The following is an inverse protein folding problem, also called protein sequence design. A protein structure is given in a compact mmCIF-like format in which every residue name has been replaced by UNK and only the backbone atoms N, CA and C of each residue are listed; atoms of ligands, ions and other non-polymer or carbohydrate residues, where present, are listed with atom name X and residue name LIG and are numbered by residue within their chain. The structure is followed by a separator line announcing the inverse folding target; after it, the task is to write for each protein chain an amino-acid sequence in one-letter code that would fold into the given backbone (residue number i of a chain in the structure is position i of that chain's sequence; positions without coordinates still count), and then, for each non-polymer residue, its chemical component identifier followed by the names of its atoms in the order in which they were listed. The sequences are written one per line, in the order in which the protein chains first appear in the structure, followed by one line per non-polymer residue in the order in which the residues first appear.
data_IF_853631421479
#
_entry.id   IF_853631421479
#
_cell.length_a   1.000
_cell.length_b   1.000
_cell.length_c   1.000
_cell.angle_alpha   90.00
_cell.angle_beta   90.00
_cell.angle_gamma   90.00
#
_symmetry.space_group_name_H-M   'P 1'
#
loop_
_entity.id
_entity.type
_entity.pdbx_description
1 polymer ?
#
# COMPACT_ATOMS: atom_id res chain seq x y z
N UNK A 1 -31.95 42.03 -15.13
CA UNK A 1 -30.82 41.66 -13.72
C UNK A 1 -31.34 39.95 -12.97
N UNK A 2 -31.74 39.28 -12.61
CA UNK A 2 -32.30 38.20 -12.03
C UNK A 2 -31.50 37.11 -12.80
N UNK A 3 -32.22 36.96 -14.00
CA UNK A 3 -31.54 35.67 -15.37
C UNK A 3 -29.99 36.07 -15.39
N UNK A 4 -29.74 36.72 -15.75
CA UNK A 4 -28.09 37.03 -15.90
C UNK A 4 -26.96 36.61 -14.57
N UNK A 5 -27.55 36.98 -13.56
CA UNK A 5 -27.01 36.04 -12.27
C UNK A 5 -27.11 34.83 -12.23
N UNK A 6 -28.14 34.14 -12.62
CA UNK A 6 -29.09 32.77 -12.37
C UNK A 6 -27.83 32.03 -13.58
N UNK A 7 -27.41 32.33 -14.65
CA UNK A 7 -26.74 31.83 -15.92
C UNK A 7 -25.33 32.13 -15.61
N UNK A 8 -24.52 33.17 -14.97
CA UNK A 8 -23.52 33.21 -14.08
C UNK A 8 -23.51 32.15 -12.96
N UNK A 9 -23.97 32.14 -12.31
CA UNK A 9 -24.36 30.75 -11.54
C UNK A 9 -23.58 29.98 -12.06
N UNK A 10 -24.62 29.02 -13.19
CA UNK A 10 -24.89 27.87 -13.40
C UNK A 10 -23.43 28.04 -14.14
N UNK A 11 -23.19 28.70 -14.90
CA UNK A 11 -21.60 28.61 -15.53
C UNK A 11 -20.34 28.23 -14.52
N UNK A 12 -20.81 28.88 -13.17
CA UNK A 12 -19.02 29.13 -12.44
C UNK A 12 -19.41 27.62 -11.58
N UNK A 13 -20.34 27.14 -11.38
CA UNK A 13 -20.89 25.56 -10.88
C UNK A 13 -20.67 24.80 -12.28
N UNK A 14 -20.34 24.94 -13.47
CA UNK A 14 -20.31 24.02 -14.31
C UNK A 14 -18.49 24.04 -14.35
N UNK A 15 -18.17 25.02 -14.58
CA UNK A 15 -16.52 25.71 -14.60
C UNK A 15 -15.79 25.00 -13.14
N UNK A 16 -16.34 24.84 -12.14
CA UNK A 16 -16.09 24.60 -11.01
C UNK A 16 -15.98 22.79 -10.66
N UNK A 17 -17.21 22.02 -11.50
CA UNK A 17 -17.38 20.68 -11.35
C UNK A 17 -16.39 20.02 -12.36
N UNK A 18 -15.81 20.59 -13.34
CA UNK A 18 -14.83 20.43 -14.43
C UNK A 18 -13.55 20.20 -14.00
N UNK A 19 -13.11 21.19 -12.96
CA UNK A 19 -12.07 21.92 -12.58
C UNK A 19 -12.06 20.23 -11.28
N UNK A 20 -12.68 20.39 -10.67
CA UNK A 20 -12.95 18.94 -9.43
C UNK A 20 -12.82 17.78 -10.21
N UNK A 21 -13.21 17.80 -11.29
CA UNK A 21 -13.12 15.98 -12.00
C UNK A 21 -11.68 16.24 -12.25
N UNK A 22 -11.34 17.26 -13.18
CA UNK A 22 -9.70 17.36 -13.67
C UNK A 22 -9.22 16.95 -12.85
N UNK A 23 -8.85 17.64 -11.92
CA UNK A 23 -8.32 17.63 -10.59
C UNK A 23 -7.95 16.14 -9.55
N UNK A 24 -9.43 15.58 -9.81
CA UNK A 24 -9.59 15.04 -8.77
C UNK A 24 -9.23 12.95 -9.51
N UNK A 25 -9.63 13.44 -11.01
CA UNK A 25 -9.62 12.25 -11.35
C UNK A 25 -8.33 11.43 -11.84
N UNK A 26 -7.07 12.26 -12.07
CA UNK A 26 -5.63 11.49 -11.64
C UNK A 26 -5.50 10.63 -10.56
N UNK A 27 -5.41 10.94 -9.33
CA UNK A 27 -5.64 10.81 -8.06
C UNK A 27 -6.72 9.58 -7.80
N UNK A 28 -8.01 9.42 -8.54
CA UNK A 28 -8.37 8.82 -8.08
C UNK A 28 -8.11 7.25 -9.35
N UNK A 29 -7.72 7.44 -10.33
CA UNK A 29 -7.13 6.61 -11.28
C UNK A 29 -5.41 5.48 -10.87
N UNK A 30 -4.96 6.57 -9.86
CA UNK A 30 -3.73 5.93 -9.75
C UNK A 30 -4.10 5.02 -8.39
N UNK A 31 -5.53 5.77 -7.34
CA UNK A 31 -5.46 4.78 -5.94
C UNK A 31 -6.39 3.28 -6.66
N UNK A 32 -6.87 3.45 -7.48
CA UNK A 32 -7.79 2.34 -8.48
C UNK A 32 -6.45 1.61 -9.22
N UNK A 33 -5.61 1.85 -9.39
CA UNK A 33 -5.01 1.26 -10.81
C UNK A 33 -4.46 -0.23 -9.92
N UNK A 34 -4.44 -1.29 -10.71
CA UNK A 34 -3.78 -2.92 -10.57
C UNK A 34 -2.80 -2.76 -11.16
N UNK A 35 -1.75 -2.79 -10.64
CA UNK A 35 -0.77 -3.47 -10.93
C UNK A 35 -0.38 -4.78 -11.21
N UNK A 36 0.01 -4.80 -13.20
CA UNK A 36 -0.09 -6.34 -13.31
C UNK A 36 0.93 -7.38 -12.65
N UNK A 37 -0.18 -8.39 -12.58
CA UNK A 37 0.56 -9.41 -11.54
C UNK A 37 0.04 -10.62 -12.08
N UNK A 38 1.48 -11.37 -12.69
CA UNK A 38 1.30 -13.15 -12.83
C UNK A 38 1.58 -14.14 -11.85
N UNK A 39 0.75 -14.79 -11.55
CA UNK A 39 0.74 -15.52 -10.70
C UNK A 39 1.83 -17.09 -11.30
N UNK A 40 3.09 -17.13 -10.61
CA UNK A 40 3.93 -17.97 -11.53
C UNK A 40 3.23 -19.49 -10.73
N UNK A 41 4.43 -20.60 -11.25
CA UNK A 41 3.70 -21.85 -10.73
C UNK A 41 3.99 -22.23 -9.25
N UNK A 42 4.54 -21.54 -8.60
CA UNK A 42 4.92 -22.10 -6.98
C UNK A 42 4.05 -21.30 -6.17
N UNK A 43 3.27 -20.34 -6.56
CA UNK A 43 2.05 -19.76 -5.67
C UNK A 43 1.31 -21.00 -5.81
N UNK A 44 0.82 -21.49 -4.46
CA UNK A 44 -0.23 -22.62 -4.21
C UNK A 44 -1.37 -21.74 -3.17
N UNK A 45 -1.36 -20.85 -2.77
CA UNK A 45 -2.54 -19.86 -1.98
C UNK A 45 -2.43 -18.36 -2.67
N UNK A 46 -3.46 -17.80 -2.28
CA UNK A 46 -2.88 -16.31 -2.29
C UNK A 46 -4.54 -16.09 -0.91
N UNK A 47 -3.87 -15.50 -0.06
CA UNK A 47 -4.73 -14.71 1.00
C UNK A 47 -4.71 -13.37 1.77
N UNK A 48 -5.49 -13.36 2.08
CA UNK A 48 -5.29 -12.16 2.97
C UNK A 48 -4.38 -11.55 4.16
N UNK A 49 -4.14 -10.41 4.88
CA UNK A 49 -3.26 -10.47 5.59
C UNK A 49 -4.21 -10.78 7.06
N UNK A 50 -5.79 -10.52 6.45
CA UNK A 50 -6.92 -10.31 7.96
C UNK A 50 -6.88 -11.88 7.91
N UNK A 51 -6.40 -12.91 7.70
CA UNK A 51 -6.69 -14.53 7.50
C UNK A 51 -5.71 -14.82 8.96
N UNK A 52 -4.84 -14.24 8.89
CA UNK A 52 -3.74 -13.81 10.19
C UNK A 52 -4.38 -13.36 11.20
N UNK A 53 -4.83 -11.96 10.82
CA UNK A 53 -5.01 -10.85 11.80
C UNK A 53 -6.75 -10.57 11.56
N UNK A 54 -7.94 -11.10 11.89
CA UNK A 54 -8.91 -10.95 11.98
C UNK A 54 -9.49 -9.43 11.79
N UNK A 55 -8.73 -8.67 13.01
CA UNK A 55 -9.02 -7.38 13.08
C UNK A 55 -8.59 -6.16 12.38
N UNK A 56 -8.19 -6.56 11.19
CA UNK A 56 -7.41 -5.47 10.09
C UNK A 56 -8.80 -5.67 9.00
N UNK A 57 -9.45 -6.81 9.10
CA UNK A 57 -10.25 -7.07 7.88
C UNK A 57 -11.21 -5.88 7.53
N UNK A 58 -10.76 -5.75 5.89
CA UNK A 58 -11.71 -4.35 5.61
C UNK A 58 -10.88 -3.45 5.36
N UNK A 59 -9.89 -3.37 6.38
CA UNK A 59 -9.12 -2.00 6.34
C UNK A 59 -8.04 -1.49 5.22
N UNK A 60 -7.62 -0.67 4.87
CA UNK A 60 -6.37 -0.54 3.89
C UNK A 60 -5.07 -1.74 4.33
N UNK A 61 -4.71 -1.92 5.74
CA UNK A 61 -3.53 -2.94 5.81
C UNK A 61 -3.81 -4.35 5.38
N UNK A 62 -5.42 -4.84 4.88
CA UNK A 62 -5.76 -5.79 4.97
C UNK A 62 -5.27 -6.61 2.92
N UNK A 63 -4.23 -6.30 2.91
CA UNK A 63 -3.28 -6.57 1.26
C UNK A 63 -2.96 -8.28 1.46
N UNK A 64 -3.10 -8.79 0.04
CA UNK A 64 -2.54 -10.13 -0.23
C UNK A 64 -1.28 -10.46 0.34
N UNK A 65 -1.35 -11.97 0.68
CA UNK A 65 -0.35 -12.66 1.22
C UNK A 65 -0.46 -13.69 0.59
N UNK A 66 0.70 -14.11 -0.58
CA UNK A 66 1.25 -15.01 -1.61
C UNK A 66 1.92 -16.08 -1.13
N UNK A 67 1.38 -17.46 -1.09
CA UNK A 67 1.78 -18.70 -0.46
C UNK A 67 2.33 -19.04 -1.26
N UNK A 68 3.57 -19.75 -1.00
CA UNK A 68 4.20 -20.91 -1.81
C UNK A 68 4.79 -21.73 -1.09
N UNK A 69 4.36 -23.23 -1.28
CA UNK A 69 4.39 -24.26 -0.09
C UNK A 69 5.56 -25.17 -0.97
N UNK A 70 6.29 -25.60 -0.07
CA UNK A 70 7.32 -26.92 -1.00
C UNK A 70 6.62 -28.13 -0.38
N UNK A 71 6.89 -29.12 -1.57
CA UNK A 71 6.57 -30.57 -1.76
C UNK A 71 6.64 -31.10 -0.24
N UNK A 72 7.97 -30.98 0.12
CA UNK A 72 8.65 -31.10 1.54
C UNK A 72 8.18 -30.21 3.21
N UNK A 73 8.11 -30.87 3.99
CA UNK A 73 7.94 -30.24 5.47
C UNK A 73 9.22 -29.23 5.62
N UNK A 74 9.23 -27.81 6.05
CA UNK A 74 10.39 -27.26 6.30
C UNK A 74 10.42 -26.00 7.28
N UNK A 75 11.11 -25.11 7.00
CA UNK A 75 10.65 -24.06 7.82
C UNK A 75 9.92 -23.07 7.41
N UNK A 76 9.39 -22.04 7.82
CA UNK A 76 8.60 -20.74 6.93
C UNK A 76 9.70 -19.49 7.27
N UNK A 77 9.18 -19.07 5.99
CA UNK A 77 10.00 -17.78 5.93
C UNK A 77 9.21 -16.35 4.99
N UNK A 78 8.84 -15.22 5.89
CA UNK A 78 8.02 -14.48 5.15
C UNK A 78 8.84 -13.28 4.45
N UNK A 79 8.69 -12.61 3.86
CA UNK A 79 9.14 -11.29 2.41
C UNK A 79 8.53 -10.89 2.38
N UNK A 80 8.52 -8.98 3.55
CA UNK A 80 7.42 -8.20 2.94
C UNK A 80 8.26 -7.03 1.76
N UNK A 81 7.54 -6.85 0.66
CA UNK A 81 7.92 -5.61 -0.07
C UNK A 81 7.18 -4.09 0.65
N UNK A 82 7.74 -3.09 -0.01
CA UNK A 82 6.91 -1.87 -0.05
C UNK A 82 6.50 -1.53 1.29
N UNK A 83 7.41 -1.62 2.44
CA UNK A 83 7.57 -0.86 3.29
C UNK A 83 7.27 0.42 3.13
N UNK A 84 7.99 1.43 2.31
CA UNK A 84 8.40 2.63 1.83
C UNK A 84 7.84 2.60 0.42
N UNK A 85 6.48 3.03 0.08
CA UNK A 85 5.81 2.61 -1.42
C UNK A 85 6.83 3.85 -2.16
N UNK A 86 7.42 4.39 -1.62
CA UNK A 86 8.35 5.37 -2.40
C UNK A 86 10.27 4.79 -2.80
N UNK A 87 9.93 3.87 -2.16
CA UNK A 87 11.11 2.76 -2.21
C UNK A 87 10.72 1.47 -3.34
N UNK A 88 11.00 1.64 -4.68
CA UNK A 88 9.99 0.33 -5.30
C UNK A 88 11.38 -0.47 -5.47
N UNK A 89 11.77 -1.10 -5.35
CA UNK A 89 12.97 -2.07 -5.35
C UNK A 89 12.20 -3.53 -4.48
N UNK A 90 11.94 -3.21 -2.84
CA UNK A 90 11.44 -4.24 -2.04
C UNK A 90 10.07 -4.83 -3.09
N UNK A 91 9.34 -3.98 -3.96
CA UNK A 91 7.97 -3.86 -4.57
C UNK A 91 7.97 -4.89 -5.44
N UNK A 92 9.34 -4.85 -6.34
CA UNK A 92 9.44 -5.06 -7.54
C UNK A 92 10.40 -6.75 -7.21
N UNK A 93 11.20 -6.44 -6.44
CA UNK A 93 11.72 -8.09 -6.17
C UNK A 93 10.69 -9.07 -5.65
N UNK A 94 9.48 -8.74 -4.58
CA UNK A 94 8.65 -9.89 -4.32
C UNK A 94 7.75 -9.94 -5.03
N UNK A 95 7.48 -8.87 -6.14
CA UNK A 95 6.89 -9.15 -7.60
C UNK A 95 7.41 -10.28 -8.34
N UNK A 96 9.08 -10.27 -8.76
CA UNK A 96 9.33 -10.91 -9.12
C UNK A 96 9.45 -12.72 -8.48
N UNK A 97 9.24 -12.75 -7.18
CA UNK A 97 9.36 -13.73 -6.41
C UNK A 97 8.01 -14.67 -6.74
N UNK A 98 6.96 -13.81 -6.69
CA UNK A 98 5.75 -14.17 -6.63
C UNK A 98 5.73 -14.54 -8.22
N UNK A 99 5.93 -13.97 -9.11
CA UNK A 99 6.07 -14.52 -10.77
C UNK A 99 6.55 -15.70 -10.85
N UNK A 100 7.90 -16.10 -10.29
CA UNK A 100 9.17 -17.09 -10.91
C UNK A 100 9.46 -18.02 -9.51
N UNK A 101 8.87 -17.85 -8.65
CA UNK A 101 9.96 -18.22 -7.17
C UNK A 101 9.12 -20.08 -7.49
N UNK A 102 9.81 -20.89 -7.26
CA UNK A 102 9.07 -22.20 -6.45
C UNK A 102 9.84 -22.64 -5.15
N UNK A 103 9.37 -23.10 -4.21
CA UNK A 103 10.09 -23.77 -3.25
C UNK A 103 9.92 -24.96 -2.93
N UNK A 104 10.84 -25.45 -2.64
CA UNK A 104 11.06 -27.00 -2.56
C UNK A 104 11.27 -28.18 -1.41
N UNK A 105 11.23 -26.79 -0.03
CA UNK A 105 11.04 -27.24 1.39
C UNK A 105 10.45 -26.19 2.19
N UNK A 106 9.50 -26.65 2.85
CA UNK A 106 8.99 -25.65 4.18
C UNK A 106 8.12 -24.54 3.20
N UNK A 107 7.79 -23.13 3.61
CA UNK A 107 6.30 -22.28 2.97
C UNK A 107 6.99 -21.11 3.31
N UNK A 108 7.08 -19.97 2.09
CA UNK A 108 7.26 -18.72 2.08
C UNK A 108 6.01 -18.04 1.35
N UNK A 109 6.06 -16.98 2.84
CA UNK A 109 4.74 -16.12 2.63
C UNK A 109 5.35 -14.66 2.11
N UNK A 110 4.58 -13.83 0.58
CA UNK A 110 5.41 -13.42 0.12
C UNK A 110 3.70 -12.20 -0.11
N UNK A 111 4.82 -11.02 0.84
CA UNK A 111 3.58 -9.82 0.60
C UNK A 111 4.09 -8.42 -0.13
N UNK A 112 3.69 -8.33 -1.19
CA UNK A 112 4.00 -7.34 -2.10
C UNK A 112 3.70 -5.60 -2.07
N UNK A 113 2.99 -5.36 -1.01
CA UNK A 113 2.53 -4.38 -0.67
C UNK A 113 2.44 -4.24 0.91
N UNK A 114 3.35 -4.36 1.62
CA UNK A 114 2.86 -4.44 3.12
C UNK A 114 2.53 -3.14 3.77
N UNK A 115 3.11 -2.20 3.05
CA UNK A 115 2.34 -0.75 3.73
C UNK A 115 1.25 -0.54 2.25
N UNK A 116 0.06 -1.48 2.34
CA UNK A 116 -0.70 -0.97 1.07
C UNK A 116 -1.61 0.32 1.56
N UNK A 117 -1.43 1.14 2.62
CA UNK A 117 -1.70 2.76 2.93
C UNK A 117 -1.08 3.29 2.51
N UNK A 118 0.05 3.22 2.55
CA UNK A 118 0.94 4.09 2.29
C UNK A 118 0.93 4.08 0.79
N UNK A 119 1.17 3.16 0.16
CA UNK A 119 0.75 2.62 -1.69
C UNK A 119 -0.11 3.38 -1.83
N UNK A 120 -1.27 3.13 -1.39
CA UNK A 120 -2.50 4.57 -2.25
C UNK A 120 -2.43 6.03 -1.31
N UNK A 121 -1.68 6.64 -1.14
CA UNK A 121 -1.23 7.30 -0.23
C UNK A 121 -0.41 8.61 -1.26
N UNK A 122 -0.79 9.79 -1.95
CA UNK A 122 0.17 10.47 -2.33
C UNK A 122 0.45 11.55 -1.85
N UNK A 123 1.68 12.51 -1.79
CA UNK A 123 2.17 13.76 -0.82
C UNK A 123 3.04 14.37 -2.11
N UNK A 124 2.71 15.59 -2.36
CA UNK A 124 3.33 16.54 -3.02
C UNK A 124 4.99 15.94 -2.57
N UNK A 125 6.03 15.83 -3.44
CA UNK A 125 7.71 15.48 -3.42
C UNK A 125 7.81 14.01 -2.69
N UNK A 126 6.79 13.49 -2.41
CA UNK A 126 7.03 11.65 -2.29
C UNK A 126 6.86 11.06 -3.11
N UNK A 127 5.04 10.80 -3.30
CA UNK A 127 4.50 9.88 -4.07
C UNK A 127 4.28 10.46 -5.32
N UNK A 128 4.92 11.15 -6.02
CA UNK A 128 5.56 11.44 -7.39
C UNK A 128 6.39 10.98 -8.16
N UNK A 129 6.87 10.80 -9.19
CA UNK A 129 5.31 11.06 -10.77
C UNK A 129 4.15 9.73 -9.88
N UNK A 130 3.21 9.79 -10.33
CA UNK A 130 1.96 9.22 -9.54
C UNK A 130 2.29 7.46 -10.42
N UNK A 131 2.76 7.46 -11.10
CA UNK A 131 3.28 5.76 -11.80
C UNK A 131 5.29 5.95 -12.44
N UNK A 132 5.68 4.94 -12.07
CA UNK A 132 7.12 4.64 -12.97
C UNK A 132 6.84 3.42 -13.90
N UNK A 133 8.11 3.09 -14.46
CA UNK A 133 7.63 2.14 -15.91
C UNK A 133 8.81 1.21 -15.53
N UNK A 134 9.27 0.13 -15.54
CA UNK A 134 9.76 -0.48 -15.63
C UNK A 134 10.38 -1.28 -17.10
N UNK A 135 11.09 -1.60 -17.95
CA UNK A 135 11.11 -2.00 -19.34
C UNK A 135 11.62 -3.30 -19.03
N UNK A 136 10.68 -4.27 -19.81
CA UNK A 136 11.04 -5.72 -19.67
C UNK A 136 11.20 -6.19 -20.94
N UNK A 137 11.81 -7.52 -21.24
CA UNK A 137 11.75 -8.06 -22.50
C UNK A 137 10.34 -8.41 -23.13
N UNK A 138 9.11 -8.38 -22.38
CA UNK A 138 7.89 -8.47 -22.81
C UNK A 138 7.16 -7.31 -22.89
N UNK A 139 7.69 -6.04 -23.04
CA UNK A 139 6.69 -4.68 -22.91
C UNK A 139 7.25 -4.06 -21.41
N UNK A 140 6.90 -3.05 -21.52
CA UNK A 140 6.68 -2.03 -20.46
C UNK A 140 5.60 -2.13 -19.26
N UNK A 141 6.14 -2.78 -18.30
CA UNK A 141 5.22 -2.73 -16.78
C UNK A 141 5.18 -1.14 -15.94
N UNK A 142 4.29 -1.10 -15.64
CA UNK A 142 3.62 0.31 -15.05
C UNK A 142 2.96 -0.19 -13.59
N UNK A 143 4.33 0.56 -12.94
CA UNK A 143 3.16 0.43 -11.19
C UNK A 143 2.98 1.87 -10.83
N UNK A 144 2.37 1.47 -9.67
CA UNK A 144 2.17 2.78 -9.37
C UNK A 144 3.29 3.18 -7.90
N UNK A 145 3.53 4.82 -7.95
CA UNK A 145 4.21 5.13 -6.66
C UNK A 145 3.52 5.94 -5.63
N UNK A 146 3.63 5.23 -4.55
CA UNK A 146 3.10 5.86 -3.27
C UNK A 146 3.95 6.57 -2.50
N UNK A 147 3.20 6.97 -1.24
CA UNK A 147 3.66 7.22 0.12
C UNK A 147 4.61 6.20 1.00
N UNK A 148 5.67 7.50 1.77
CA UNK A 148 6.90 6.45 2.51
C UNK A 148 5.56 6.15 3.57
N UNK A 149 4.96 7.08 4.01
CA UNK A 149 3.81 6.72 5.39
C UNK A 149 2.04 6.52 4.85
N UNK A 150 1.99 5.58 5.57
CA UNK A 150 0.20 5.21 5.80
C UNK A 150 -0.47 6.61 5.85
N UNK A 151 -1.42 6.44 4.52
CA UNK A 151 -2.48 7.10 4.70
C UNK A 151 -3.10 7.83 6.13
N UNK A 152 -3.19 9.42 6.65
CA UNK A 152 -3.63 9.76 7.85
C UNK A 152 -5.13 9.62 8.13
N UNK A 153 -6.16 8.95 7.28
CA UNK A 153 -7.30 8.44 7.41
C UNK A 153 -7.02 6.22 7.38
N UNK A 154 -5.90 6.30 7.44
CA UNK A 154 -5.84 4.59 7.97
C UNK A 154 -5.59 3.85 9.54
N UNK A 155 -4.76 5.66 9.53
CA UNK A 155 -4.03 5.36 10.98
C UNK A 155 -4.72 6.89 11.81
N UNK A 156 -5.64 6.87 11.83
CA UNK A 156 -6.62 7.81 12.74
C UNK A 156 -7.39 6.78 14.05
N UNK A 157 -7.10 7.67 15.07
CA UNK A 157 -6.36 8.86 15.50
C UNK A 157 -4.66 9.03 15.56
N UNK A 158 -3.95 10.11 15.37
CA UNK A 158 -2.83 9.90 14.97
C UNK A 158 -2.23 10.47 16.66
N UNK A 159 -1.41 9.95 17.78
CA UNK A 159 -1.23 10.42 18.85
C UNK A 159 -0.26 11.66 18.79
N UNK A 160 -0.58 12.39 19.77
CA UNK A 160 0.46 13.77 19.99
C UNK A 160 2.03 13.83 19.70
N UNK A 161 2.61 12.36 20.39
CA UNK A 161 3.54 11.87 20.45
C UNK A 161 3.97 10.00 20.48
N UNK A 162 4.33 10.09 18.90
CA UNK A 162 4.56 8.29 19.52
C UNK A 162 5.14 7.79 20.58
N UNK A 163 4.84 7.08 20.99
CA UNK A 163 5.53 6.34 22.47
C UNK A 163 5.97 4.66 21.31
N UNK A 164 7.24 4.16 20.91
CA UNK A 164 7.42 3.18 20.18
C UNK A 164 7.19 1.72 21.63
N UNK A 165 6.94 0.76 20.70
CA UNK A 165 6.33 -0.32 21.46
C UNK A 165 8.03 -1.43 20.97
N UNK A 166 8.49 -2.18 21.95
CA UNK A 166 8.66 -2.12 23.25
C UNK A 166 9.62 -0.90 23.93
N UNK A 167 10.29 -0.82 22.95
CA UNK A 167 11.86 0.33 23.82
C UNK A 167 11.03 1.19 24.41
N UNK A 168 9.50 2.01 24.30
CA UNK A 168 9.68 3.45 25.05
C UNK A 168 10.18 4.19 24.81
N UNK A 169 10.80 4.45 23.06
CA UNK A 169 11.25 5.72 22.77
C UNK A 169 10.42 6.36 22.49
N UNK A 170 10.75 7.89 22.52
CA UNK A 170 9.90 8.72 22.13
C UNK A 170 10.15 8.92 20.51
N UNK A 171 9.00 9.22 19.77
CA UNK A 171 9.51 9.51 18.24
C UNK A 171 8.11 10.54 17.73
N UNK A 172 8.65 10.86 16.47
CA UNK A 172 7.61 11.94 16.46
C UNK A 172 6.37 10.83 15.95
N UNK A 173 4.92 11.94 16.05
CA UNK A 173 3.93 11.59 15.83
C UNK A 173 3.82 11.21 14.50
N UNK A 174 4.22 11.59 13.40
CA UNK A 174 4.26 11.14 12.28
C UNK A 174 5.01 9.73 12.06
N UNK A 175 5.74 8.68 12.89
CA UNK A 175 6.22 7.55 13.05
C UNK A 175 5.75 6.48 13.19
N UNK A 176 4.02 7.32 13.50
CA UNK A 176 3.14 5.68 13.60
C UNK A 176 2.68 5.38 12.70
N UNK A 177 2.50 6.50 11.40
CA UNK A 177 2.22 5.71 9.74
C UNK A 177 3.72 5.32 9.16
N UNK A 178 4.70 5.03 10.06
CA UNK A 178 5.77 4.63 9.02
C UNK A 178 5.99 3.41 9.67
N UNK A 179 5.33 2.46 8.73
CA UNK A 179 5.57 0.65 8.98
C UNK A 179 6.73 0.14 9.56
N UNK A 180 8.03 1.16 9.23
CA UNK A 180 9.34 0.61 9.58
C UNK A 180 9.50 0.96 10.90
N UNK A 181 8.50 2.14 11.49
CA UNK A 181 9.19 2.25 12.91
C UNK A 181 7.84 1.73 14.00
N UNK A 182 7.07 1.17 13.53
CA UNK A 182 6.21 0.27 14.13
C UNK A 182 6.64 -1.06 14.30
N UNK A 183 7.34 -1.77 14.00
CA UNK A 183 7.99 -3.17 14.28
C UNK A 183 8.07 -3.16 16.11
N UNK A 184 8.04 -4.03 16.79
CA UNK A 184 7.72 -5.96 16.28
C UNK A 184 6.00 -5.84 16.49
N UNK A 185 5.41 -4.19 16.48
CA UNK A 185 3.89 -3.73 16.48
C UNK A 185 3.21 -4.82 18.01
N UNK A 186 1.80 -4.52 17.98
CA UNK A 186 1.32 -5.31 18.74
C UNK A 186 -0.19 -5.50 18.91
N UNK A 187 -1.33 -6.58 18.98
CA UNK A 187 -2.24 -7.01 18.81
C UNK A 187 -3.00 -5.67 19.04
N UNK A 188 -3.30 -4.99 20.00
CA UNK A 188 -3.92 -3.82 20.78
C UNK A 188 -3.28 -2.60 20.83
N UNK A 189 -2.54 -2.45 19.79
CA UNK A 189 -2.06 -0.76 19.38
C UNK A 189 -3.14 -0.27 18.69
N UNK A 190 -2.08 1.01 18.04
CA UNK A 190 -2.67 1.61 17.23
C UNK A 190 -2.61 1.14 15.46
N UNK A 191 -3.94 1.52 14.55
CA UNK A 191 -4.03 0.96 13.61
C UNK A 191 -2.49 0.28 12.44
N UNK A 192 -1.55 0.94 12.53
CA UNK A 192 -0.07 0.86 12.18
C UNK A 192 0.94 -0.35 12.78
N UNK A 193 0.47 -0.27 14.27
CA UNK A 193 1.24 -1.22 15.35
C UNK A 193 0.42 -3.02 14.82
N UNK A 194 -0.81 -2.61 14.68
CA UNK A 194 -1.41 -3.99 14.50
C UNK A 194 -1.32 -4.92 13.24
N UNK A 195 -0.38 -4.05 11.85
CA UNK A 195 0.12 -4.16 10.51
C UNK A 195 1.16 -4.97 11.05
N UNK A 196 2.31 -4.60 11.87
CA UNK A 196 3.73 -5.04 11.80
C UNK A 196 3.65 -5.67 12.89
#
# INVERSE_FOLDING_TARGET
MKRGLFKFKLLATVVLVILIIAGGWPLWKQRHYQVPLVLGPGVTEVKKLSDFFPAIRGSQADTRVYVLEGKEPGGRALIMGNTHSNEPEGLLSVLIMIENAVVEKGTLYLIPYFNHSGSLNTRPGEGYPLYFSVSTPWGQKTFRMGNRDASPLDQWPDPDVYIHYPEKQLLSYLDIRNTNRTWPGRKNGLPMEQVT
#
